data_IF_055083046588
#
_entry.id   IF_055083046588
#
_cell.length_a   1.000
_cell.length_b   1.000
_cell.length_c   1.000
_cell.angle_alpha   90.00
_cell.angle_beta   90.00
_cell.angle_gamma   90.00
#
_symmetry.space_group_name_H-M   'P 1'
#
loop_
_entity.id
_entity.type
_entity.pdbx_description
1 polymer ?
#
# COMPACT_ATOMS: atom_id res chain seq x y z
N UNK A 1 -7.58 -21.52 -20.81
CA UNK A 1 -8.31 -20.68 -19.90
C UNK A 1 -8.86 -19.75 -21.05
N UNK A 2 -10.05 -18.89 -21.15
CA UNK A 2 -10.48 -18.17 -21.79
C UNK A 2 -9.93 -16.87 -22.03
N UNK A 3 -9.62 -16.19 -22.94
CA UNK A 3 -8.49 -14.87 -22.86
C UNK A 3 -9.36 -14.02 -22.64
N UNK A 4 -10.58 -13.68 -22.62
CA UNK A 4 -11.32 -12.49 -21.54
C UNK A 4 -11.10 -12.45 -20.51
N UNK A 5 -10.85 -13.31 -19.93
CA UNK A 5 -10.64 -12.80 -18.44
C UNK A 5 -9.08 -11.90 -18.14
N UNK A 6 -8.04 -12.65 -19.01
CA UNK A 6 -6.42 -12.26 -18.79
C UNK A 6 -6.80 -10.65 -18.97
N UNK A 7 -7.65 -10.28 -20.12
CA UNK A 7 -7.57 -8.79 -20.61
C UNK A 7 -8.14 -8.28 -19.57
N UNK A 8 -8.57 -8.18 -18.50
CA UNK A 8 -9.50 -7.64 -17.19
C UNK A 8 -8.35 -7.12 -16.22
N UNK A 9 -7.41 -8.33 -16.48
CA UNK A 9 -6.52 -8.05 -15.36
C UNK A 9 -5.19 -6.85 -15.49
N UNK A 10 -4.93 -6.13 -14.68
CA UNK A 10 -3.90 -5.32 -14.84
C UNK A 10 -2.20 -5.83 -15.33
N UNK A 11 -1.96 -5.52 -16.17
CA UNK A 11 -0.09 -6.10 -16.31
C UNK A 11 0.54 -5.71 -15.73
N UNK A 12 1.92 -6.38 -15.91
CA UNK A 12 2.90 -6.47 -14.99
C UNK A 12 2.68 -8.13 -14.22
N UNK A 13 1.78 -8.47 -14.08
CA UNK A 13 1.55 -9.82 -13.25
C UNK A 13 2.33 -11.04 -14.06
N UNK A 14 2.71 -12.10 -13.36
CA UNK A 14 3.23 -13.10 -13.51
C UNK A 14 1.72 -13.95 -13.58
N UNK A 15 1.52 -14.94 -14.45
CA UNK A 15 0.57 -16.13 -14.38
C UNK A 15 1.11 -17.11 -14.92
N UNK A 16 0.90 -17.98 -14.32
CA UNK A 16 1.19 -19.54 -14.09
C UNK A 16 0.24 -20.59 -14.79
N UNK A 17 0.74 -20.86 -15.81
CA UNK A 17 -0.21 -21.68 -16.64
C UNK A 17 -0.83 -23.16 -16.42
N UNK A 18 -1.95 -24.07 -16.81
CA UNK A 18 -2.08 -25.26 -16.54
C UNK A 18 -0.53 -26.18 -16.59
N UNK A 19 0.06 -26.44 -18.06
CA UNK A 19 0.87 -26.60 -18.18
C UNK A 19 2.11 -26.30 -17.41
N UNK A 20 2.34 -25.07 -16.48
CA UNK A 20 3.04 -25.08 -15.57
C UNK A 20 4.76 -24.08 -16.22
N UNK A 21 4.01 -23.36 -17.61
CA UNK A 21 4.47 -22.41 -17.83
C UNK A 21 3.93 -20.84 -17.28
N UNK A 22 5.47 -19.84 -17.04
CA UNK A 22 5.45 -18.94 -16.52
C UNK A 22 5.69 -17.81 -17.30
N UNK A 23 4.85 -16.69 -17.26
CA UNK A 23 4.58 -15.92 -18.19
C UNK A 23 4.27 -14.25 -17.14
N UNK A 24 4.50 -13.60 -18.33
CA UNK A 24 4.28 -11.83 -17.63
C UNK A 24 2.75 -11.33 -18.32
N UNK A 25 1.79 -10.66 -18.13
CA UNK A 25 0.45 -10.23 -18.72
C UNK A 25 1.48 -8.91 -18.87
N UNK A 26 1.68 -8.45 -20.09
CA UNK A 26 2.01 -7.67 -20.94
C UNK A 26 0.62 -6.58 -21.36
N UNK A 27 1.10 -5.24 -21.09
CA UNK A 27 0.07 -3.98 -21.82
C UNK A 27 -0.47 -4.71 -23.13
N UNK A 28 -1.80 -4.78 -23.77
CA UNK A 28 -2.15 -4.86 -24.89
C UNK A 28 -1.08 -6.38 -25.97
N UNK A 29 -0.37 -6.87 -25.44
CA UNK A 29 0.74 -8.08 -26.16
C UNK A 29 -0.87 -9.44 -25.74
N UNK A 30 -1.14 -9.10 -24.32
CA UNK A 30 -1.38 -10.88 -23.52
C UNK A 30 -0.24 -11.48 -22.68
N UNK A 31 -0.06 -12.15 -22.44
CA UNK A 31 0.46 -13.47 -21.57
C UNK A 31 2.06 -13.84 -22.71
N UNK A 32 2.90 -13.25 -22.07
CA UNK A 32 4.45 -13.22 -22.73
C UNK A 32 5.23 -14.66 -21.89
N UNK A 33 4.97 -15.66 -22.52
CA UNK A 33 5.75 -16.76 -21.63
C UNK A 33 6.98 -16.44 -21.52
N UNK A 34 8.05 -16.92 -20.42
CA UNK A 34 9.31 -16.79 -20.39
C UNK A 34 9.99 -18.20 -20.25
N UNK A 35 10.69 -18.65 -21.54
CA UNK A 35 11.00 -20.36 -21.75
C UNK A 35 11.91 -20.01 -20.50
N UNK A 36 13.20 -19.10 -20.37
CA UNK A 36 13.93 -19.26 -19.35
C UNK A 36 14.14 -19.70 -18.09
N UNK A 37 12.48 -19.05 -17.80
CA UNK A 37 11.92 -19.20 -16.04
C UNK A 37 10.98 -20.20 -16.08
N UNK A 38 10.30 -20.89 -17.00
CA UNK A 38 9.82 -22.09 -17.36
C UNK A 38 11.04 -23.07 -16.88
N UNK A 39 11.77 -22.94 -17.63
CA UNK A 39 12.87 -24.30 -17.76
C UNK A 39 13.66 -24.26 -16.15
N UNK A 40 13.88 -23.05 -15.88
CA UNK A 40 14.59 -22.87 -14.59
C UNK A 40 13.94 -23.81 -13.28
N UNK A 41 12.44 -23.26 -13.24
CA UNK A 41 11.43 -24.24 -12.06
C UNK A 41 10.74 -25.02 -12.72
N UNK A 42 11.07 -25.88 -13.68
CA UNK A 42 10.03 -26.72 -14.48
C UNK A 42 9.85 -28.03 -12.95
N UNK A 43 10.95 -28.39 -12.06
CA UNK A 43 10.70 -29.12 -11.55
C UNK A 43 9.98 -29.32 -10.45
N UNK A 44 10.43 -27.64 -11.03
CA UNK A 44 9.60 -26.84 -8.81
C UNK A 44 8.33 -26.90 -9.38
N UNK A 45 7.88 -25.96 -10.55
CA UNK A 45 6.39 -26.01 -10.37
C UNK A 45 5.81 -27.01 -10.67
N UNK A 46 6.22 -28.27 -11.37
CA UNK A 46 5.47 -29.43 -11.68
C UNK A 46 5.19 -30.07 -10.01
N UNK A 47 6.22 -30.15 -9.38
CA UNK A 47 5.72 -30.43 -7.54
C UNK A 47 4.94 -29.94 -7.15
N UNK A 48 5.00 -28.63 -7.15
CA UNK A 48 4.32 -27.49 -6.47
C UNK A 48 2.65 -27.76 -7.07
N UNK A 49 2.68 -27.51 -8.57
CA UNK A 49 1.41 -28.00 -8.71
C UNK A 49 0.27 -29.19 -8.89
N UNK A 50 0.86 -30.42 -8.96
CA UNK A 50 0.62 -31.96 -8.45
C UNK A 50 -0.08 -31.48 -7.04
N UNK A 51 1.22 -31.02 -6.01
CA UNK A 51 0.29 -31.05 -4.66
C UNK A 51 -0.44 -30.17 -4.34
N UNK A 52 -0.38 -29.12 -5.17
CA UNK A 52 -1.44 -27.96 -5.19
C UNK A 52 -3.01 -28.78 -5.55
N UNK A 53 -2.90 -29.39 -6.89
CA UNK A 53 -4.04 -30.04 -7.36
C UNK A 53 -4.77 -31.26 -6.66
N UNK A 54 -3.79 -31.97 -5.62
CA UNK A 54 -4.40 -33.10 -4.86
C UNK A 54 -4.88 -32.22 -3.04
N UNK A 55 -4.19 -30.75 -2.86
CA UNK A 55 -4.90 -30.31 -1.90
C UNK A 55 -4.61 -28.67 -1.74
N UNK A 56 -5.46 -28.06 -2.32
CA UNK A 56 -5.21 -26.63 -2.79
C UNK A 56 -5.20 -25.65 -1.10
N UNK A 57 -5.63 -26.29 -0.26
CA UNK A 57 -5.49 -25.86 1.04
C UNK A 57 -4.83 -26.22 1.94
N UNK A 58 -3.81 -27.30 1.71
CA UNK A 58 -2.45 -27.73 2.93
C UNK A 58 -1.79 -26.38 2.78
N UNK A 59 -1.28 -25.85 3.44
CA UNK A 59 0.13 -24.76 4.12
C UNK A 59 -0.36 -23.44 3.22
N UNK A 60 0.86 -22.91 3.03
CA UNK A 60 1.11 -21.54 2.34
C UNK A 60 0.59 -21.53 0.74
N UNK A 61 0.48 -22.74 -0.05
CA UNK A 61 0.54 -22.73 -1.22
C UNK A 61 -0.25 -21.88 -2.21
N UNK A 62 -1.99 -21.60 -1.42
CA UNK A 62 -2.49 -20.42 -1.87
C UNK A 62 -2.42 -19.51 -0.95
N UNK A 63 -2.38 -18.13 -1.10
CA UNK A 63 -1.84 -17.07 -0.45
C UNK A 63 -3.29 -16.19 -0.49
N UNK A 64 -3.68 -16.09 -1.27
CA UNK A 64 -4.96 -15.35 -1.48
C UNK A 64 -5.92 -15.66 -3.05
N UNK A 65 -7.24 -15.03 -3.40
CA UNK A 65 -8.03 -15.44 -4.19
C UNK A 65 -8.27 -14.16 -4.96
N UNK A 66 -7.81 -13.90 -6.54
CA UNK A 66 -8.41 -12.80 -7.23
C UNK A 66 -9.93 -13.28 -7.51
N UNK A 67 -10.45 -11.79 -7.61
CA UNK A 67 -12.03 -12.04 -7.96
C UNK A 67 -12.59 -10.52 -8.42
N UNK A 68 -13.82 -10.38 -8.69
CA UNK A 68 -14.21 -9.01 -9.55
C UNK A 68 -14.89 -8.96 -8.56
N UNK A 69 -15.49 -7.86 -7.96
CA UNK A 69 -16.71 -7.48 -7.02
C UNK A 69 -17.47 -6.56 -7.88
N UNK A 70 -19.03 -6.95 -7.40
CA UNK A 70 -19.76 -5.89 -8.11
C UNK A 70 -20.04 -4.64 -7.39
N UNK A 71 -19.80 -4.86 -5.99
CA UNK A 71 -19.93 -3.38 -4.51
C UNK A 71 -19.06 -2.25 -5.22
N UNK A 72 -19.22 -1.07 -4.98
CA UNK A 72 -18.41 -0.29 -5.42
C UNK A 72 -16.87 -0.43 -3.96
N UNK A 73 -16.07 -0.64 -4.45
CA UNK A 73 -14.63 -0.33 -3.76
C UNK A 73 -14.07 0.58 -4.09
N UNK A 74 -12.94 1.42 -3.38
CA UNK A 74 -12.07 2.33 -3.77
C UNK A 74 -11.27 2.24 -4.83
N UNK A 75 -10.84 0.63 -5.17
CA UNK A 75 -10.20 0.53 -6.51
C UNK A 75 -11.16 -0.05 -7.33
N UNK A 76 -11.26 0.42 -8.62
CA UNK A 76 -12.23 -0.34 -9.65
C UNK A 76 -11.60 -1.19 -10.43
N UNK A 77 -10.65 -2.34 -9.56
CA UNK A 77 -9.84 -3.29 -10.13
C UNK A 77 -10.20 -4.47 -9.36
N UNK A 78 -9.31 -5.47 -10.17
CA UNK A 78 -9.81 -6.78 -9.68
C UNK A 78 -9.16 -6.97 -8.18
N UNK A 79 -10.23 -6.96 -7.22
CA UNK A 79 -10.31 -7.69 -5.84
C UNK A 79 -9.40 -8.51 -5.16
N UNK A 80 -8.04 -8.70 -4.45
CA UNK A 80 -7.65 -9.59 -3.83
C UNK A 80 -7.61 -10.00 -2.37
N UNK A 81 -8.12 -11.27 -2.11
CA UNK A 81 -8.72 -11.31 -0.83
C UNK A 81 -7.64 -12.86 -0.33
N UNK A 82 -6.93 -12.21 0.69
CA UNK A 82 -5.77 -12.82 1.42
C UNK A 82 -6.61 -13.90 2.39
N UNK A 83 -6.17 -15.24 2.23
CA UNK A 83 -5.98 -16.69 3.27
C UNK A 83 -6.09 -15.95 4.83
N UNK A 84 -7.14 -16.38 5.72
CA UNK A 84 -6.90 -16.31 6.91
C UNK A 84 -5.23 -16.07 7.70
N UNK A 85 -4.34 -17.06 7.37
CA UNK A 85 -3.30 -17.40 8.01
C UNK A 85 -2.13 -16.72 7.04
N UNK A 86 -2.48 -15.79 6.02
CA UNK A 86 -1.62 -15.17 5.08
C UNK A 86 -1.71 -13.73 5.60
N UNK A 87 -3.22 -13.08 6.07
CA UNK A 87 -3.30 -12.30 6.77
C UNK A 87 -3.01 -11.66 8.60
N UNK A 88 -2.74 -13.16 9.08
CA UNK A 88 -2.30 -13.39 10.24
C UNK A 88 -0.44 -12.67 10.20
N UNK A 89 0.06 -13.18 9.32
CA UNK A 89 1.46 -13.06 9.01
C UNK A 89 1.42 -12.28 8.78
N UNK A 90 1.16 -11.73 7.85
CA UNK A 90 1.19 -9.81 7.00
C UNK A 90 0.57 -8.77 8.31
N UNK A 91 -0.12 -9.08 9.00
CA UNK A 91 -0.54 -8.11 10.37
C UNK A 91 -0.76 -9.19 11.92
N UNK A 92 0.64 -9.56 12.35
CA UNK A 92 0.74 -10.20 13.89
C UNK A 92 -0.18 -9.31 14.47
N UNK A 93 -1.22 -9.75 15.56
CA UNK A 93 -2.30 -9.13 16.30
C UNK A 93 -1.01 -9.89 17.89
N UNK A 94 -0.68 -9.05 18.86
CA UNK A 94 -0.36 -9.50 19.91
C UNK A 94 -1.03 -10.27 20.74
N UNK A 95 0.22 -11.18 20.98
CA UNK A 95 -1.04 -12.43 22.18
C UNK A 95 -1.14 -13.99 21.29
N UNK A 96 -1.85 -14.78 22.07
CA UNK A 96 -2.32 -15.75 21.60
C UNK A 96 -3.70 -15.86 21.17
N UNK A 97 -3.59 -15.07 19.83
CA UNK A 97 -4.66 -15.81 18.90
C UNK A 97 -5.53 -17.24 18.97
N UNK A 98 -6.47 -17.52 19.75
CA UNK A 98 -6.76 -18.94 19.59
C UNK A 98 -8.59 -17.99 18.97
N UNK A 99 -8.72 -18.56 17.60
CA UNK A 99 -9.91 -18.22 17.07
C UNK A 99 -10.06 -17.28 15.71
N UNK A 100 -10.93 -16.55 15.13
CA UNK A 100 -11.07 -15.88 13.76
C UNK A 100 -10.21 -14.45 13.70
N UNK A 101 -10.06 -14.01 12.65
CA UNK A 101 -9.08 -12.78 12.43
C UNK A 101 -10.09 -11.77 13.41
N UNK A 102 -9.29 -10.65 13.74
CA UNK A 102 -9.82 -9.57 14.37
C UNK A 102 -10.01 -8.75 13.58
N UNK A 103 -10.91 -7.89 14.13
CA UNK A 103 -11.39 -6.55 13.29
C UNK A 103 -10.78 -6.32 12.34
N UNK A 104 -9.48 -5.14 12.90
CA UNK A 104 -8.53 -4.83 12.30
C UNK A 104 -8.17 -6.20 10.69
N UNK A 105 -7.12 -6.73 10.90
CA UNK A 105 -7.23 -7.94 10.38
C UNK A 105 -8.73 -8.56 9.50
N UNK A 106 -9.82 -8.26 9.43
CA UNK A 106 -10.58 -8.58 8.77
C UNK A 106 -10.63 -7.27 7.89
N UNK A 107 -10.70 -6.11 8.24
CA UNK A 107 -10.22 -5.11 7.03
C UNK A 107 -9.07 -4.64 6.17
N UNK A 108 -8.31 -5.19 6.67
CA UNK A 108 -6.99 -5.74 6.27
C UNK A 108 -6.98 -7.16 5.22
N UNK A 109 -7.82 -8.03 4.98
CA UNK A 109 -8.27 -9.10 3.98
C UNK A 109 -8.28 -8.39 2.58
N UNK A 110 -9.06 -7.77 2.46
CA UNK A 110 -9.16 -7.66 1.11
C UNK A 110 -8.47 -5.96 0.61
N UNK A 111 -7.22 -6.04 -0.67
CA UNK A 111 -7.13 -4.80 -1.09
C UNK A 111 -7.18 -4.80 -2.82
N UNK A 112 -6.84 -3.96 -3.33
CA UNK A 112 -6.45 -4.16 -4.99
C UNK A 112 -5.52 -5.25 -5.13
N UNK A 113 -5.83 -5.88 -6.28
CA UNK A 113 -4.49 -6.77 -6.68
C UNK A 113 -2.95 -6.12 -6.59
N UNK A 114 -2.37 -5.08 -6.92
CA UNK A 114 -1.18 -4.26 -6.54
C UNK A 114 -1.03 -4.31 -5.46
N UNK A 115 -1.60 -3.69 -4.60
CA UNK A 115 -1.30 -3.29 -3.11
C UNK A 115 -1.29 -4.61 -2.11
N UNK A 116 -2.36 -5.54 -2.50
CA UNK A 116 -1.88 -6.83 -2.03
C UNK A 116 -0.75 -8.09 -2.69
N UNK A 117 -0.10 -8.10 -4.29
CA UNK A 117 1.01 -8.37 -4.89
C UNK A 117 2.45 -7.30 -3.88
N UNK A 118 2.48 -6.15 -3.86
CA UNK A 118 3.60 -5.53 -2.87
C UNK A 118 3.42 -5.61 -1.84
N UNK A 119 2.92 -6.42 -1.14
CA UNK A 119 2.73 -6.58 0.48
C UNK A 119 3.09 -7.80 0.62
N UNK A 120 3.06 -8.67 -0.02
CA UNK A 120 3.67 -9.92 -0.01
C UNK A 120 4.59 -10.49 -0.46
N UNK A 121 5.30 -9.12 -1.99
CA UNK A 121 6.67 -8.98 -2.06
C UNK A 121 7.58 -8.53 -0.74
N UNK A 122 6.94 -7.53 -0.52
CA UNK A 122 7.93 -6.56 0.67
C UNK A 122 7.92 -7.41 2.02
N UNK A 123 6.53 -8.45 2.34
CA UNK A 123 7.07 -8.98 3.30
C UNK A 123 8.72 -9.93 3.54
N UNK A 124 8.98 -9.48 4.94
CA UNK A 124 10.29 -10.83 5.24
C UNK A 124 9.91 -10.96 7.15
N UNK A 125 10.38 -12.22 7.15
CA UNK A 125 9.72 -13.12 8.77
C UNK A 125 11.13 -12.43 9.31
N UNK A 126 11.53 -11.79 10.46
CA UNK A 126 12.12 -11.25 11.25
C UNK A 126 13.58 -12.30 11.48
N UNK A 127 13.22 -13.23 11.22
CA UNK A 127 14.27 -14.75 11.57
C UNK A 127 15.08 -14.61 10.29
N UNK A 128 14.51 -14.10 9.04
CA UNK A 128 15.31 -14.69 7.61
C UNK A 128 15.00 -13.48 7.32
N UNK A 129 15.64 -11.89 7.48
CA UNK A 129 14.97 -10.65 6.37
C UNK A 129 15.61 -10.87 5.10
N UNK A 130 16.44 -11.55 4.60
CA UNK A 130 17.10 -11.13 3.21
C UNK A 130 16.78 -12.13 2.18
N UNK A 131 15.32 -13.20 3.15
CA UNK A 131 14.77 -14.62 2.06
C UNK A 131 13.64 -13.95 2.01
N UNK A 132 12.49 -13.72 0.85
CA UNK A 132 11.44 -13.49 0.43
C UNK A 132 10.99 -14.95 1.14
N UNK A 133 9.58 -14.20 1.87
CA UNK A 133 8.77 -15.35 2.12
C UNK A 133 7.49 -15.82 1.31
N UNK A 134 7.01 -14.65 0.53
CA UNK A 134 6.08 -14.82 -0.68
C UNK A 134 6.60 -14.70 -2.38
N UNK A 135 6.87 -15.81 -3.21
CA UNK A 135 6.34 -15.31 -4.55
C UNK A 135 5.49 -15.77 -5.09
N UNK A 136 4.82 -14.71 -5.13
CA UNK A 136 3.16 -14.93 -5.72
C UNK A 136 3.09 -14.89 -7.31
N UNK A 137 1.95 -15.35 -7.83
CA UNK A 137 1.95 -15.75 -9.10
C UNK A 137 0.37 -16.25 -9.30
N UNK A 138 -0.49 -15.24 -10.28
CA UNK A 138 -1.76 -15.83 -10.46
C UNK A 138 -2.05 -17.36 -11.23
N UNK A 139 -2.97 -17.71 -11.15
CA UNK A 139 -3.36 -19.50 -11.25
C UNK A 139 -4.34 -19.17 -11.93
N UNK A 140 -4.92 -20.04 -12.85
CA UNK A 140 -6.32 -20.09 -13.53
C UNK A 140 -6.50 -21.40 -13.30
N UNK A 141 -7.79 -21.13 -11.97
CA UNK A 141 -8.66 -22.30 -11.47
C UNK A 141 -9.80 -22.57 -12.16
N UNK A 142 -10.40 -24.12 -12.66
CA UNK A 142 -11.57 -23.84 -13.56
C UNK A 142 -12.87 -23.67 -11.85
N UNK A 143 -12.62 -23.48 -11.20
CA UNK A 143 -13.62 -22.80 -10.14
C UNK A 143 -14.21 -21.76 -10.05
N UNK A 144 -15.47 -21.73 -9.37
CA UNK A 144 -16.05 -20.68 -9.26
C UNK A 144 -15.72 -20.01 -8.14
N UNK A 145 -15.98 -18.54 -7.90
CA UNK A 145 -16.25 -17.92 -6.70
C UNK A 145 -16.49 -18.49 -5.35
N UNK A 146 -17.81 -19.92 -5.70
CA UNK A 146 -18.63 -20.31 -4.61
C UNK A 146 -17.72 -21.15 -3.80
N UNK A 147 -16.95 -21.61 -5.05
CA UNK A 147 -15.85 -22.97 -3.92
C UNK A 147 -14.89 -22.04 -3.30
N UNK A 148 -14.84 -20.52 -3.13
CA UNK A 148 -13.79 -19.82 -2.29
C UNK A 148 -14.69 -19.23 -1.49
N UNK A 149 -15.45 -19.47 -1.58
CA UNK A 149 -16.70 -18.93 -0.35
C UNK A 149 -15.99 -18.84 1.16
N UNK A 150 -15.49 -19.61 1.68
CA UNK A 150 -14.75 -19.57 3.00
C UNK A 150 -13.02 -18.65 2.92
N UNK A 151 -12.56 -18.41 1.77
CA UNK A 151 -11.61 -17.34 1.81
C UNK A 151 -11.98 -16.23 1.81
N UNK A 152 -13.17 -15.67 1.50
CA UNK A 152 -13.98 -14.28 1.23
C UNK A 152 -13.59 -13.82 2.67
N UNK A 153 -14.39 -14.56 3.85
CA UNK A 153 -14.54 -13.98 5.24
C UNK A 153 -15.58 -13.49 5.43
N UNK A 154 -16.73 -13.06 4.10
CA UNK A 154 -17.96 -12.66 4.14
C UNK A 154 -18.91 -14.00 3.56
N UNK A 155 -20.26 -13.70 3.29
CA UNK A 155 -21.59 -14.32 2.78
C UNK A 155 -21.18 -13.87 1.28
N UNK A 156 -21.09 -14.80 0.23
CA UNK A 156 -21.01 -14.41 -1.15
C UNK A 156 -22.74 -14.40 -1.41
N UNK A 157 -22.62 -13.74 -1.89
CA UNK A 157 -23.94 -12.40 -2.65
C UNK A 157 -24.04 -13.57 -3.87
N UNK A 158 -25.49 -14.03 -4.06
CA UNK A 158 -26.04 -15.09 -4.79
C UNK A 158 -25.53 -14.20 -6.55
N UNK A 159 -25.72 -13.71 -6.96
CA UNK A 159 -25.01 -13.06 -8.32
C UNK A 159 -23.47 -13.49 -8.38
N UNK A 160 -22.54 -13.10 -7.59
CA UNK A 160 -21.17 -13.15 -7.22
C UNK A 160 -20.51 -14.93 -7.70
N UNK A 161 -21.84 -16.17 -7.28
CA UNK A 161 -21.59 -17.68 -7.28
C UNK A 161 -20.98 -18.23 -8.58
N UNK A 162 -21.14 -17.24 -9.67
CA UNK A 162 -20.30 -17.70 -10.96
C UNK A 162 -19.61 -16.89 -11.73
N UNK A 163 -19.01 -16.47 -10.44
CA UNK A 163 -17.95 -15.16 -10.68
C UNK A 163 -16.74 -15.92 -10.85
N UNK A 164 -15.43 -16.28 -11.93
CA UNK A 164 -14.51 -16.38 -12.14
C UNK A 164 -13.68 -15.97 -11.17
N UNK A 165 -12.89 -17.04 -10.33
CA UNK A 165 -11.31 -16.59 -9.62
C UNK A 165 -10.29 -16.90 -9.88
N UNK A 166 -9.42 -16.19 -9.70
CA UNK A 166 -7.61 -16.82 -10.03
C UNK A 166 -7.57 -17.02 -8.55
N UNK A 167 -6.50 -18.56 -8.40
CA UNK A 167 -5.98 -18.65 -7.07
C UNK A 167 -4.49 -17.65 -7.30
N UNK A 168 -4.40 -17.61 -5.76
CA UNK A 168 -2.53 -16.62 -5.74
C UNK A 168 -2.19 -17.68 -5.21
N UNK A 169 -0.72 -17.83 -5.95
CA UNK A 169 0.21 -19.47 -5.65
C UNK A 169 1.50 -18.75 -5.22
N UNK A 170 1.91 -19.06 -4.11
CA UNK A 170 3.34 -19.12 -3.04
C UNK A 170 4.00 -19.66 -4.24
N UNK A 171 4.87 -19.37 -4.88
CA UNK A 171 6.07 -20.28 -5.58
C UNK A 171 7.29 -20.94 -4.63
N UNK A 172 7.45 -19.77 -3.71
CA UNK A 172 8.37 -19.79 -2.83
C UNK A 172 7.82 -21.09 -1.63
N UNK A 173 6.88 -21.34 -1.80
CA UNK A 173 6.45 -22.41 -0.72
C UNK A 173 6.76 -24.09 -1.51
N UNK A 174 7.50 -24.59 -0.92
CA UNK A 174 7.68 -26.14 -1.60
C UNK A 174 8.71 -26.80 -1.10
N UNK A 175 8.59 -28.59 0.54
CA UNK A 175 9.38 -28.82 0.71
C UNK A 175 10.36 -28.18 1.75
N UNK A 176 11.18 -28.99 2.43
CA UNK A 176 12.26 -29.27 3.79
C UNK A 176 13.41 -27.89 3.35
N UNK A 177 12.79 -26.70 3.63
CA UNK A 177 14.40 -25.34 3.79
C UNK A 177 14.81 -24.89 2.51
N UNK A 178 14.77 -25.44 1.65
CA UNK A 178 15.41 -24.90 0.42
C UNK A 178 14.88 -24.10 -1.04
N UNK A 179 13.93 -24.26 -0.67
CA UNK A 179 13.47 -23.69 -2.35
C UNK A 179 13.36 -21.83 -2.26
N UNK A 180 13.43 -21.58 -0.92
CA UNK A 180 13.21 -19.98 -0.90
C UNK A 180 14.01 -19.28 -1.50
N UNK A 181 15.55 -20.35 -1.26
CA UNK A 181 17.15 -19.82 -1.48
C UNK A 181 17.39 -19.78 -3.20
N UNK A 182 16.80 -20.52 -3.68
CA UNK A 182 16.85 -21.28 -5.33
C UNK A 182 17.48 -19.60 -5.91
N UNK A 183 18.04 -19.58 -7.06
CA UNK A 183 18.80 -18.73 -8.08
C UNK A 183 17.51 -17.98 -9.29
N UNK A 184 16.36 -18.92 -9.36
CA UNK A 184 15.32 -18.67 -9.82
C UNK A 184 14.45 -18.21 -9.63
N UNK A 185 13.84 -18.60 -7.94
CA UNK A 185 12.93 -17.95 -7.51
C UNK A 185 13.14 -16.60 -6.81
N UNK A 186 14.73 -15.76 -6.67
CA UNK A 186 15.23 -14.70 -6.57
C UNK A 186 14.82 -13.47 -7.55
N UNK A 187 15.36 -14.38 -8.72
CA UNK A 187 15.42 -13.76 -10.53
C UNK A 187 13.73 -13.82 -10.31
N UNK A 188 12.92 -14.59 -10.25
CA UNK A 188 11.49 -14.42 -10.42
C UNK A 188 11.00 -13.06 -9.22
N UNK A 189 11.36 -13.01 -7.95
CA UNK A 189 10.79 -11.95 -7.04
C UNK A 189 11.36 -10.53 -7.61
N UNK A 190 12.73 -10.47 -7.78
CA UNK A 190 13.00 -9.70 -8.66
C UNK A 190 12.47 -9.02 -9.53
N UNK A 191 12.06 -10.03 -10.73
CA UNK A 191 11.32 -9.28 -11.91
C UNK A 191 9.86 -8.87 -11.34
N UNK A 192 9.39 -9.50 -10.41
CA UNK A 192 8.15 -9.46 -9.81
C UNK A 192 7.78 -7.76 -8.93
N UNK A 193 9.02 -7.60 -8.21
CA UNK A 193 9.11 -6.48 -7.97
C UNK A 193 9.57 -5.10 -8.52
N UNK A 194 10.43 -5.57 -9.48
CA UNK A 194 10.48 -4.56 -10.60
C UNK A 194 9.07 -4.44 -11.65
N UNK A 195 8.28 -4.95 -11.82
CA UNK A 195 7.30 -4.96 -12.75
C UNK A 195 5.66 -4.02 -11.80
N UNK A 196 5.67 -4.61 -10.47
CA UNK A 196 4.58 -4.67 -9.51
C UNK A 196 4.51 -3.51 -8.96
N UNK A 197 6.29 -3.17 -8.35
CA UNK A 197 6.91 -2.03 -7.36
C UNK A 197 7.04 -0.34 -7.86
N UNK A 198 7.55 -0.76 -9.15
CA UNK A 198 8.32 0.45 -9.63
C UNK A 198 6.81 1.24 -10.48
N UNK A 199 6.38 2.06 -9.31
CA UNK A 199 5.24 2.90 -9.91
C UNK A 199 5.67 3.54 -11.11
N UNK A 200 6.80 4.31 -12.03
CA UNK A 200 6.96 4.63 -12.47
C UNK A 200 6.78 4.12 -13.72
N UNK A 201 6.73 2.76 -13.98
CA UNK A 201 5.87 2.06 -15.19
C UNK A 201 4.73 1.70 -14.80
N UNK A 202 4.00 2.44 -13.98
CA UNK A 202 2.63 2.07 -14.31
C UNK A 202 1.88 3.22 -14.78
N UNK A 203 2.91 4.29 -14.65
CA UNK A 203 2.45 5.66 -15.77
C UNK A 203 2.94 6.25 -16.70
N UNK A 204 3.39 5.30 -17.27
CA UNK A 204 4.00 5.18 -18.48
C UNK A 204 2.35 4.92 -19.67
N UNK A 205 1.98 5.72 -20.60
CA UNK A 205 0.56 5.77 -21.18
C UNK A 205 -0.08 4.61 -21.51
N UNK A 206 0.60 3.75 -21.63
CA UNK A 206 0.43 1.83 -21.77
C UNK A 206 -0.05 1.47 -20.74
N UNK A 207 0.07 1.69 -19.77
CA UNK A 207 -0.61 1.34 -17.96
C UNK A 207 -1.37 2.69 -17.79
N UNK A 208 -1.47 3.55 -17.95
CA UNK A 208 -2.75 4.43 -17.88
C UNK A 208 -3.75 4.02 -17.25
N UNK A 209 -4.22 3.01 -16.50
CA UNK A 209 -5.25 2.04 -15.95
C UNK A 209 -6.61 2.63 -16.98
N UNK A 210 -7.37 2.44 -17.28
CA UNK A 210 -9.15 2.13 -17.43
C UNK A 210 -9.72 3.03 -16.26
N UNK A 211 -9.10 4.07 -15.73
CA UNK A 211 -9.78 5.45 -15.56
C UNK A 211 -10.52 6.34 -16.59
N UNK A 212 -11.25 5.15 -17.52
CA UNK A 212 -12.62 5.57 -17.67
C UNK A 212 -13.48 5.84 -16.58
N UNK A 213 -13.43 7.51 -17.07
CA UNK A 213 -15.00 8.30 -15.86
C UNK A 213 -16.21 6.82 -15.87
N UNK A 214 -16.03 6.43 -15.10
CA UNK A 214 -17.58 5.74 -15.18
C UNK A 214 -18.53 7.25 -15.06
N UNK A 215 -18.73 7.11 -16.49
CA UNK A 215 -20.21 8.26 -16.07
C UNK A 215 -20.91 7.38 -15.62
N UNK A 216 -21.46 8.33 -14.31
CA UNK A 216 -22.87 7.45 -13.85
C UNK A 216 -24.13 7.50 -14.61
N UNK A 217 -24.62 6.50 -15.27
CA UNK A 217 -25.21 5.80 -16.36
C UNK A 217 -26.36 5.54 -15.53
N UNK A 218 -27.60 6.49 -15.09
CA UNK A 218 -28.65 6.08 -14.90
C UNK A 218 -28.93 4.59 -13.84
N UNK A 219 -28.57 4.72 -12.77
CA UNK A 219 -28.87 3.95 -12.00
C UNK A 219 -30.56 4.22 -11.38
N UNK A 220 -31.25 3.19 -12.23
CA UNK A 220 -32.68 2.92 -11.60
C UNK A 220 -33.05 2.96 -10.13
N UNK A 221 -33.80 3.70 -9.38
CA UNK A 221 -33.70 4.39 -7.93
C UNK A 221 -34.14 2.40 -7.48
N UNK A 222 -33.40 2.42 -6.98
CA UNK A 222 -33.68 1.03 -5.95
C UNK A 222 -34.16 1.51 -4.89
N UNK A 223 -35.42 0.55 -4.16
CA UNK A 223 -36.22 1.06 -3.39
C UNK A 223 -35.43 0.69 -2.12
N UNK A 224 -35.32 1.36 -1.19
CA UNK A 224 -34.18 1.35 0.01
C UNK A 224 -34.66 0.09 1.19
N UNK A 225 -33.88 -1.05 1.37
CA UNK A 225 -34.21 -1.93 2.24
C UNK A 225 -34.21 -2.15 3.78
N UNK A 226 -35.35 -1.92 4.13
CA UNK A 226 -35.67 -1.29 5.44
C UNK A 226 -34.64 -2.39 6.45
N UNK A 227 -34.31 -1.31 7.76
CA UNK A 227 -32.95 -0.63 8.23
C UNK A 227 -32.90 -2.14 8.88
N UNK A 228 -31.86 -2.46 9.42
CA UNK A 228 -31.12 -3.64 10.32
C UNK A 228 -29.53 -3.68 9.80
N UNK A 229 -28.77 -2.66 11.54
CA UNK A 229 -27.57 -2.29 12.00
C UNK A 229 -26.48 -2.97 10.73
N UNK A 230 -26.19 -1.44 9.98
CA UNK A 230 -24.89 -1.97 9.05
C UNK A 230 -23.96 -0.56 9.26
N UNK A 231 -22.56 -0.39 9.61
CA UNK A 231 -21.77 0.47 10.16
C UNK A 231 -21.85 1.66 8.88
N UNK A 232 -22.49 2.95 9.01
CA UNK A 232 -22.73 3.58 7.80
C UNK A 232 -20.69 4.31 7.22
N UNK A 233 -21.03 3.58 6.31
CA UNK A 233 -19.59 4.48 5.89
C UNK A 233 -19.85 5.68 4.61
N UNK A 234 -21.27 6.52 4.72
CA UNK A 234 -21.29 6.90 3.57
C UNK A 234 -21.33 8.46 3.42
N UNK A 235 -21.36 8.69 5.02
CA UNK A 235 -21.58 10.36 5.84
C UNK A 235 -20.29 11.05 5.36
N UNK A 236 -18.77 10.69 4.91
CA UNK A 236 -17.89 11.53 4.66
C UNK A 236 -17.92 12.31 3.47
N UNK A 237 -18.20 12.45 3.05
CA UNK A 237 -18.59 12.92 1.31
C UNK A 237 -18.50 13.95 0.95
N UNK A 238 -19.64 14.95 1.61
CA UNK A 238 -20.06 16.39 1.20
C UNK A 238 -19.65 17.47 2.14
N UNK A 239 -18.26 18.04 1.50
CA UNK A 239 -18.41 19.55 1.04
C UNK A 239 -16.94 19.63 0.45
N UNK A 240 -18.04 20.12 -1.16
CA UNK A 240 -17.34 20.03 -2.18
C UNK A 240 -16.23 22.10 -2.33
N UNK A 241 -14.91 21.66 -2.53
CA UNK A 241 -14.07 22.83 -3.61
C UNK A 241 -12.92 22.51 -3.91
N UNK A 242 -12.33 22.79 -4.94
CA UNK A 242 -11.07 21.88 -5.75
C UNK A 242 -10.15 21.36 -4.99
N UNK A 243 -10.39 20.03 -4.77
CA UNK A 243 -9.08 18.89 -4.92
C UNK A 243 -8.29 19.44 -5.49
N UNK A 244 -7.27 20.22 -5.18
CA UNK A 244 -6.00 19.97 -5.35
C UNK A 244 -5.60 18.73 -4.84
N UNK A 245 -5.24 17.58 -5.01
CA UNK A 245 -4.87 16.39 -4.90
C UNK A 245 -4.18 16.09 -3.75
N UNK A 246 -4.84 16.04 -2.77
CA UNK A 246 -4.08 16.17 -1.16
C UNK A 246 -3.03 14.54 -1.08
N UNK A 247 -4.37 13.72 -1.92
CA UNK A 247 -3.38 12.62 -1.55
C UNK A 247 -2.54 12.59 -2.57
N UNK A 248 -2.32 13.38 -3.51
CA UNK A 248 -0.93 12.81 -4.06
C UNK A 248 0.23 13.74 -3.85
N UNK A 249 0.63 14.34 -2.48
CA UNK A 249 1.77 14.93 -2.42
C UNK A 249 2.85 13.62 -1.30
N UNK A 250 1.78 12.63 -1.06
CA UNK A 250 2.71 11.72 -0.91
C UNK A 250 3.32 10.27 -1.53
N UNK A 251 3.11 10.82 -3.06
CA UNK A 251 3.70 9.77 -4.17
C UNK A 251 5.45 10.11 -4.01
N UNK A 252 6.02 10.79 -3.68
CA UNK A 252 7.56 10.75 -3.40
C UNK A 252 7.71 8.96 -3.08
N UNK A 253 8.27 8.45 -3.47
CA UNK A 253 9.07 7.17 -3.56
C UNK A 253 9.75 7.16 -1.91
N UNK A 254 10.05 8.35 -1.40
CA UNK A 254 10.64 8.25 0.12
C UNK A 254 9.78 8.44 1.51
N UNK A 255 8.50 9.01 1.06
CA UNK A 255 7.06 9.02 2.07
C UNK A 255 6.55 7.45 2.44
N UNK A 256 6.94 6.29 1.34
CA UNK A 256 6.70 5.09 1.89
C UNK A 256 7.95 4.59 3.01
N UNK A 257 8.80 4.85 2.97
CA UNK A 257 10.01 4.46 3.86
C UNK A 257 9.39 5.17 5.25
N UNK A 258 9.15 6.64 5.50
CA UNK A 258 8.32 6.67 6.87
C UNK A 258 7.20 6.40 7.27
N UNK A 259 6.67 5.80 6.33
CA UNK A 259 4.95 4.88 6.38
C UNK A 259 5.13 4.01 7.07
N UNK A 260 6.29 2.83 7.46
CA UNK A 260 6.26 2.17 7.95
C UNK A 260 6.13 2.66 9.90
N UNK A 261 6.41 3.63 10.30
CA UNK A 261 6.99 4.39 11.32
C UNK A 261 5.60 4.63 11.76
N UNK A 262 4.65 5.58 11.13
CA UNK A 262 3.73 5.75 11.40
C UNK A 262 2.58 5.14 12.09
N UNK A 263 2.27 5.57 13.61
CA UNK A 263 0.99 5.35 14.39
C UNK A 263 -0.47 5.69 13.31
N UNK A 264 -1.02 4.36 12.74
CA UNK A 264 -2.57 4.47 12.36
C UNK A 264 -3.29 4.55 13.45
N UNK A 265 -4.83 5.15 13.39
CA UNK A 265 -4.74 6.16 12.96
C UNK A 265 -4.32 7.49 12.97
N UNK A 266 -4.12 8.45 11.92
CA UNK A 266 -3.35 9.90 11.97
C UNK A 266 -4.40 10.97 12.59
N UNK A 267 -3.96 11.43 13.61
CA UNK A 267 -4.86 12.51 13.99
C UNK A 267 -4.24 14.06 13.47
N UNK A 268 -4.89 14.70 13.03
CA UNK A 268 -5.05 16.09 12.89
C UNK A 268 -4.07 16.89 13.45
N UNK A 269 -3.37 17.79 13.50
CA UNK A 269 -2.36 18.80 14.36
C UNK A 269 -3.72 19.59 14.90
N UNK A 270 -3.80 20.42 16.06
CA UNK A 270 -4.39 21.01 16.58
C UNK A 270 -4.14 22.35 16.46
N UNK A 271 -4.77 23.38 15.95
CA UNK A 271 -3.94 25.09 15.59
C UNK A 271 -2.88 25.14 16.60
N UNK A 272 -3.32 24.92 17.98
CA UNK A 272 -2.46 25.71 19.18
C UNK A 272 -1.35 25.20 19.05
N UNK A 273 -0.85 23.89 18.26
CA UNK A 273 0.21 23.35 18.20
C UNK A 273 1.05 24.37 17.37
N UNK A 274 0.46 24.35 16.35
CA UNK A 274 1.52 25.22 14.88
C UNK A 274 1.88 26.26 15.43
N UNK A 275 1.53 27.44 16.27
CA UNK A 275 2.01 28.53 16.76
C UNK A 275 3.21 28.44 17.36
N UNK A 276 3.28 27.33 17.75
CA UNK A 276 4.50 26.45 18.54
C UNK A 276 6.57 27.35 17.69
N UNK A 277 5.58 27.24 16.40
CA UNK A 277 6.59 27.14 15.57
C UNK A 277 6.51 28.89 14.48
N UNK A 278 7.62 29.52 14.65
CA UNK A 278 7.80 30.67 14.46
C UNK A 278 7.27 30.91 13.02
N UNK A 279 7.19 30.21 11.70
CA UNK A 279 6.56 30.38 11.00
C UNK A 279 4.86 30.73 10.85
N UNK A 280 4.47 29.86 12.18
CA UNK A 280 2.91 29.92 11.84
C UNK A 280 2.35 31.10 13.04
N UNK A 281 3.09 31.25 13.81
CA UNK A 281 2.55 31.91 14.92
C UNK A 281 2.45 33.52 14.73
N UNK A 282 2.03 33.88 13.66
CA UNK A 282 1.18 35.14 13.37
C UNK A 282 0.34 34.96 12.07
N UNK A 283 -0.18 33.81 11.91
CA UNK A 283 -0.76 33.27 11.18
C UNK A 283 -2.22 33.94 11.73
N UNK A 284 -3.44 34.22 11.31
CA UNK A 284 -4.61 34.60 11.27
C UNK A 284 -5.12 33.06 11.83
N UNK A 285 -6.22 32.96 12.73
CA UNK A 285 -7.05 32.16 13.18
C UNK A 285 -7.84 31.23 11.78
N UNK A 286 -8.01 31.30 10.85
CA UNK A 286 -8.34 31.04 9.62
C UNK A 286 -7.42 30.09 9.20
N UNK A 287 -7.05 31.01 8.88
CA UNK A 287 -5.35 30.43 7.82
C UNK A 287 -4.80 29.05 8.72
N UNK A 288 -4.46 29.67 9.78
CA UNK A 288 -4.07 28.54 10.94
C UNK A 288 -4.73 27.08 10.93
N UNK A 289 -6.15 27.53 10.83
CA UNK A 289 -7.08 26.13 10.82
C UNK A 289 -7.20 25.29 9.71
N UNK A 290 -6.71 25.89 8.81
CA UNK A 290 -6.97 25.53 7.40
C UNK A 290 -5.75 24.74 6.96
N UNK A 291 -4.63 25.23 7.93
CA UNK A 291 -3.14 24.57 7.79
C UNK A 291 -3.36 22.89 9.00
N UNK A 292 -4.11 23.51 9.67
CA UNK A 292 -3.93 22.53 10.96
C UNK A 292 -5.11 21.55 10.81
N UNK A 293 -6.40 21.89 9.60
CA UNK A 293 -7.24 20.62 9.06
C UNK A 293 -6.29 19.49 8.60
N UNK A 294 -5.37 20.43 7.53
CA UNK A 294 -4.59 19.90 6.41
C UNK A 294 -3.34 19.05 6.89
N UNK A 295 -2.78 19.04 8.03
CA UNK A 295 -1.80 18.70 8.59
C UNK A 295 -1.87 17.37 9.34
N UNK A 296 -1.30 16.04 8.78
CA UNK A 296 -1.15 15.16 10.23
C UNK A 296 -0.32 15.40 11.38
N UNK A 297 -0.38 14.25 12.64
CA UNK A 297 0.39 14.68 13.51
C UNK A 297 1.16 12.65 12.99
N UNK A 298 2.71 13.05 13.20
CA UNK A 298 3.41 11.94 13.04
C UNK A 298 3.95 11.59 14.17
N UNK A 299 4.27 10.30 14.28
CA UNK A 299 5.18 9.94 15.44
C UNK A 299 6.19 8.43 15.17
N UNK A 300 7.47 8.64 15.10
CA UNK A 300 8.27 7.83 15.19
C UNK A 300 9.30 7.16 16.20
N UNK A 301 9.77 5.99 16.47
CA UNK A 301 10.46 5.58 17.69
C UNK A 301 11.77 6.20 17.62
N UNK A 302 12.61 6.15 19.12
CA UNK A 302 14.08 6.47 18.42
C UNK A 302 14.89 5.38 17.79
N UNK A 303 15.56 5.76 16.97
CA UNK A 303 16.33 5.07 16.31
C UNK A 303 16.00 5.13 14.40
N UNK A 304 14.42 5.95 14.97
CA UNK A 304 13.97 6.09 13.28
C UNK A 304 14.87 7.24 12.39
N UNK A 305 15.15 6.57 11.58
CA UNK A 305 15.76 7.52 10.56
C UNK A 305 14.64 8.40 9.76
N UNK A 306 14.66 10.18 9.56
CA UNK A 306 14.14 10.62 9.15
C UNK A 306 14.32 11.20 8.05
N UNK A 307 15.51 11.89 7.70
CA UNK A 307 16.29 11.99 6.37
C UNK A 307 17.54 12.38 6.07
N UNK A 308 17.68 12.05 5.07
CA UNK A 308 18.96 11.75 4.06
C UNK A 308 19.76 13.49 4.37
N UNK A 309 21.27 13.00 4.01
CA UNK A 309 21.56 14.66 3.28
C UNK A 309 21.71 14.34 1.49
N UNK A 310 21.44 15.21 1.28
CA UNK A 310 21.88 16.20 -0.29
C UNK A 310 20.37 15.55 -0.87
N UNK A 311 19.23 15.44 0.15
CA UNK A 311 18.20 15.25 -0.72
C UNK A 311 16.84 16.85 -0.83
N UNK A 312 16.43 16.85 -2.11
CA UNK A 312 15.58 18.29 -2.64
C UNK A 312 14.38 17.78 -2.57
N UNK A 313 13.71 17.50 -1.42
CA UNK A 313 12.40 17.00 -1.03
C UNK A 313 11.45 18.18 -0.90
N UNK A 314 9.93 18.11 -1.31
CA UNK A 314 9.25 19.60 -1.62
C UNK A 314 8.47 19.30 0.37
N UNK A 315 8.88 18.91 1.36
CA UNK A 315 8.61 18.20 2.65
C UNK A 315 8.90 18.80 3.50
N UNK A 316 9.04 19.40 4.65
CA UNK A 316 9.13 20.27 5.53
C UNK A 316 8.87 19.46 7.00
N UNK A 317 10.06 18.83 8.17
CA UNK A 317 9.74 18.98 8.61
C UNK A 317 10.07 19.54 10.20
N UNK A 318 9.12 19.48 11.22
CA UNK A 318 8.49 20.66 12.32
C UNK A 318 8.45 19.40 13.73
N UNK A 319 9.36 19.79 14.59
CA UNK A 319 9.76 18.73 15.71
C UNK A 319 8.63 19.38 16.89
N UNK A 320 7.59 18.68 17.17
CA UNK A 320 6.74 19.23 18.18
C UNK A 320 7.13 18.20 20.17
N UNK A 321 7.68 17.29 19.75
CA UNK A 321 7.76 16.26 21.06
C UNK A 321 9.27 15.36 20.32
N UNK A 322 10.16 14.97 21.82
CA UNK A 322 11.14 14.00 21.73
C UNK A 322 12.75 15.07 21.18
N UNK A 323 13.60 13.76 20.75
CA UNK A 323 14.75 14.17 20.68
C UNK A 323 15.18 13.92 19.37
N UNK A 324 15.80 15.00 18.30
CA UNK A 324 16.47 14.50 17.38
C UNK A 324 18.17 14.44 17.06
N UNK A 325 18.71 13.43 16.11
CA UNK A 325 20.16 14.18 15.94
C UNK A 325 20.49 14.52 14.54
N UNK A 326 21.12 15.63 13.89
CA UNK A 326 21.45 16.13 13.09
C UNK A 326 22.56 15.59 12.72
N UNK A 327 22.82 15.04 11.64
CA UNK A 327 24.83 14.90 11.17
C UNK A 327 25.10 15.49 10.15
N UNK A 328 26.10 16.58 9.76
CA UNK A 328 26.06 16.90 8.44
C UNK A 328 27.37 15.85 7.51
N UNK A 329 27.41 16.10 6.28
CA UNK A 329 28.07 15.35 5.90
C UNK A 329 29.57 15.20 5.98
N UNK A 330 30.12 16.04 6.81
CA UNK A 330 31.35 15.66 7.37
C UNK A 330 31.65 14.94 9.15
N UNK A 331 30.08 14.62 9.27
CA UNK A 331 30.14 13.90 10.39
C UNK A 331 29.76 14.70 11.90
N UNK A 332 29.93 16.40 12.03
CA UNK A 332 29.10 16.80 12.73
C UNK A 332 27.91 16.87 13.36
N UNK A 333 27.75 16.66 14.69
CA UNK A 333 26.69 16.25 15.00
C UNK A 333 25.89 17.41 16.14
N UNK A 334 24.77 17.97 16.22
CA UNK A 334 23.95 18.70 16.62
C UNK A 334 22.52 17.61 16.97
N UNK A 335 22.51 17.85 18.41
CA UNK A 335 20.85 17.45 19.25
C UNK A 335 20.16 18.67 18.86
N UNK A 336 18.70 17.99 18.94
CA UNK A 336 17.51 19.18 18.82
C UNK A 336 16.29 18.28 19.74
N UNK A 337 16.13 18.80 20.46
CA UNK A 337 14.96 18.32 21.41
C UNK A 337 13.90 19.49 21.07
N UNK A 338 12.41 18.28 21.32
CA UNK A 338 11.67 19.45 20.89
C UNK A 338 10.99 20.37 21.97
N UNK A 339 10.54 21.35 21.75
CA UNK A 339 9.83 22.43 22.58
C UNK A 339 11.02 23.67 22.68
N UNK A 340 12.47 22.82 22.15
CA UNK A 340 13.97 23.91 21.75
C UNK A 340 13.68 25.40 21.22
N UNK A 341 14.71 25.41 21.06
CA UNK A 341 14.48 27.50 20.09
C UNK A 341 14.64 26.74 18.84
N UNK A 342 15.43 26.13 18.84
CA UNK A 342 15.92 25.55 17.46
C UNK A 342 14.89 24.65 16.72
N UNK A 343 14.05 24.21 17.83
CA UNK A 343 12.70 22.86 16.95
C UNK A 343 11.64 23.91 16.85
N UNK A 344 11.64 25.33 17.29
CA UNK A 344 10.57 26.07 16.41
C UNK A 344 10.71 26.61 15.31
N UNK A 345 11.66 26.31 14.28
CA UNK A 345 12.11 26.52 12.56
C UNK A 345 11.71 25.00 12.38
N UNK A 346 12.03 24.86 11.41
CA UNK A 346 12.01 23.83 10.08
C UNK A 346 13.02 23.07 10.06
N UNK A 347 13.10 21.70 10.80
CA UNK A 347 14.33 21.06 10.43
C UNK A 347 15.09 20.73 9.26
N UNK A 348 16.16 20.83 9.39
CA UNK A 348 16.93 20.65 7.65
C UNK A 348 16.21 20.84 6.92
N UNK A 349 15.67 23.18 6.63
CA UNK A 349 15.44 23.61 5.96
C UNK A 349 15.93 23.51 4.62
N UNK A 350 17.18 23.87 4.83
CA UNK A 350 17.93 24.32 3.22
C UNK A 350 18.03 22.96 1.98
N UNK A 351 17.51 23.28 1.01
CA UNK A 351 17.50 22.41 -0.13
C UNK A 351 18.79 22.99 -0.85
N UNK A 352 19.80 21.37 -1.71
CA UNK A 352 19.85 20.39 -0.61
C UNK A 352 19.69 20.49 0.61
N UNK A 353 19.46 19.20 1.49
CA UNK A 353 19.32 19.38 2.96
C UNK A 353 21.08 18.86 3.37
N UNK A 354 21.36 19.54 4.13
CA UNK A 354 22.37 19.99 4.86
C UNK A 354 22.94 18.62 5.65
N UNK A 355 21.76 18.25 6.52
CA UNK A 355 22.12 17.04 7.53
C UNK A 355 20.95 15.93 6.94
N UNK A 356 21.64 14.52 7.86
CA UNK A 356 20.86 13.87 8.17
C UNK A 356 20.13 13.75 9.06
N UNK A 357 18.92 13.37 9.43
CA UNK A 357 18.35 13.47 10.54
C UNK A 357 17.44 11.89 10.90
N UNK A 358 18.24 11.56 12.30
CA UNK A 358 17.72 10.24 13.00
C UNK A 358 17.16 10.85 14.37
N UNK A 359 15.91 10.24 14.76
CA UNK A 359 15.25 10.45 15.93
C UNK A 359 16.31 9.47 16.85
N UNK A 360 16.45 10.29 18.25
CA UNK A 360 16.97 9.72 19.75
C UNK A 360 16.13 9.11 20.65
N UNK A 361 14.95 9.56 20.81
CA UNK A 361 13.86 8.97 21.39
C UNK A 361 12.73 9.01 20.79
N UNK A 362 11.56 8.59 21.33
CA UNK A 362 10.33 8.20 20.20
C UNK A 362 9.31 10.18 20.04
N UNK A 363 9.43 10.15 19.04
CA UNK A 363 9.06 11.91 18.90
C UNK A 363 7.87 11.91 17.96
N UNK A 364 7.13 13.07 18.30
CA UNK A 364 6.10 13.74 17.71
C UNK A 364 6.68 15.16 16.48
N UNK A 365 5.93 14.96 15.13
CA UNK A 365 6.30 15.67 14.27
C UNK A 365 5.31 16.28 13.47
N UNK A 366 5.37 17.00 12.79
CA UNK A 366 4.77 17.26 11.45
C UNK A 366 5.64 17.10 9.87
N UNK A 367 4.72 16.92 9.01
CA UNK A 367 5.31 17.04 7.91
C UNK A 367 5.07 17.38 6.84
N UNK A 368 5.09 18.86 6.20
CA UNK A 368 3.92 19.25 5.95
C UNK A 368 4.80 20.01 4.12
N UNK A 369 3.85 19.86 3.30
CA UNK A 369 4.41 20.02 1.83
C UNK A 369 4.65 21.38 1.56
N UNK A 370 5.68 21.87 0.78
CA UNK A 370 5.64 23.43 0.19
C UNK A 370 4.28 24.13 -0.28
N UNK A 371 4.12 23.03 -1.35
CA UNK A 371 2.63 23.17 -1.98
C UNK A 371 1.51 23.70 -0.81
N UNK A 372 1.31 23.49 -0.30
CA UNK A 372 0.23 23.42 1.11
C UNK A 372 0.91 24.99 1.92
N UNK A 373 1.96 24.64 2.48
CA UNK A 373 2.65 26.08 3.03
C UNK A 373 2.14 27.16 1.90
N UNK A 374 2.37 27.54 0.20
CA UNK A 374 2.40 27.84 -0.48
C UNK A 374 0.78 28.75 -0.60
N UNK A 375 0.04 27.51 -0.43
CA UNK A 375 -0.86 27.32 -0.95
C UNK A 375 -1.89 28.33 0.23
N UNK A 376 -1.67 28.24 1.88
CA UNK A 376 -1.98 28.58 3.06
C UNK A 376 -1.37 30.28 2.93
N UNK A 377 -0.25 30.39 2.59
CA UNK A 377 0.18 31.86 2.28
C UNK A 377 0.14 32.66 1.14
N UNK A 378 -0.94 32.59 0.26
CA UNK A 378 -1.24 33.38 -0.91
C UNK A 378 -2.15 34.24 -0.53
N UNK A 379 -1.99 35.54 -0.77
CA UNK A 379 -2.69 36.68 -0.79
C UNK A 379 -4.39 36.57 -1.26
N UNK A 380 -5.42 36.42 -0.71
CA UNK A 380 -6.98 36.23 -0.61
C UNK A 380 -6.53 36.59 -1.89
N UNK A 381 -7.38 36.04 -3.39
CA UNK A 381 -7.64 36.77 -4.36
C UNK A 381 -8.16 37.88 -4.73
N UNK A 382 -8.03 39.49 -4.64
CA UNK A 382 -8.85 40.39 -4.27
C UNK A 382 -10.17 40.23 -5.06
N UNK A 383 -11.29 39.91 -4.65
CA UNK A 383 -12.51 40.32 -5.25
C UNK A 383 -13.00 41.43 -5.47
N UNK A 384 -12.20 42.14 -6.54
CA UNK A 384 -13.30 42.94 -6.53
C UNK A 384 -14.06 43.23 -7.49
N UNK A 385 -15.56 43.36 -7.05
CA UNK A 385 -16.90 43.75 -7.38
C UNK A 385 -16.79 44.94 -8.49
#
# INVERSE_FOLDING_TARGET
MPTSYLTNLPPGICILTESGDLGVLEAGYGLRTSAALTQALAGHIRGFLDAYRTDPHAGERRVAIVHYTAGSHPWASATLSFEDQVVRALYPAGGRVRGGLTSFQQRQRHRSLYRGMELMLEYRRESRPDTPVYCPVLYAVPTGLADRAASLGRALLPEESEDRVMDVLNLATLGEHRTHDSPAIRTLNTLLQRLLINKQLRCESSYELMERSFEPGDTVPVPEPVLGDVPDWQLMDEVTLPQVDLYRPHESERVDRIECWLRIPHTPVKPERLREFVQFREMDEPTLNELAARSLLYSAPGGAHLLDNDVSDAWNLYLLDGSIMLTAADGATLRVDGGSHQARYPISFLKPRKYRVDALSPINFLWIHDMLLAAVNAPEPNTTE
#
